data_IF_874771417843
#
_entry.id   IF_874771417843
#
_cell.length_a   1.000
_cell.length_b   1.000
_cell.length_c   1.000
_cell.angle_alpha   90.00
_cell.angle_beta   90.00
_cell.angle_gamma   90.00
#
_symmetry.space_group_name_H-M   'P 1'
#
loop_
_entity.id
_entity.type
_entity.pdbx_description
1 polymer ?
#
# COMPACT_ATOMS: atom_id res chain seq x y z
N UNK A 1 17.04 -9.29 38.06
CA UNK A 1 17.39 -8.44 36.61
C UNK A 1 16.66 -10.00 35.48
N UNK A 2 16.57 -10.93 36.16
CA UNK A 2 15.96 -12.13 35.09
C UNK A 2 14.42 -11.80 34.64
N UNK A 3 13.91 -11.43 35.80
CA UNK A 3 11.95 -11.67 35.88
C UNK A 3 11.76 -10.39 35.66
N UNK A 4 12.51 -9.30 34.87
CA UNK A 4 12.69 -7.97 34.69
C UNK A 4 11.99 -8.35 32.72
N UNK A 5 13.01 -8.88 32.86
CA UNK A 5 13.41 -9.24 30.74
C UNK A 5 12.04 -10.46 30.57
N UNK A 6 12.05 -11.53 31.01
CA UNK A 6 10.69 -12.26 30.85
C UNK A 6 9.04 -11.72 30.91
N UNK A 7 9.09 -10.59 31.68
CA UNK A 7 7.75 -9.76 31.48
C UNK A 7 7.83 -8.84 30.70
N UNK A 8 9.05 -8.25 29.82
CA UNK A 8 9.25 -7.62 28.67
C UNK A 8 8.89 -8.13 27.69
N UNK A 9 9.39 -9.35 27.76
CA UNK A 9 8.83 -10.57 26.21
C UNK A 9 7.73 -11.04 26.47
N UNK A 10 6.89 -11.10 27.36
CA UNK A 10 5.73 -11.50 27.79
C UNK A 10 4.38 -10.37 26.91
N UNK A 11 4.80 -8.99 27.31
CA UNK A 11 3.99 -7.37 26.67
C UNK A 11 4.44 -6.98 25.42
N UNK A 12 5.54 -7.57 24.32
CA UNK A 12 6.10 -7.05 22.92
C UNK A 12 5.04 -7.61 22.51
N UNK A 13 4.49 -9.23 22.32
CA UNK A 13 3.44 -9.43 21.42
C UNK A 13 2.46 -8.59 21.39
N UNK A 14 2.08 -8.45 22.12
CA UNK A 14 0.36 -8.01 22.63
C UNK A 14 0.42 -6.50 21.96
N UNK A 15 1.24 -5.82 22.07
CA UNK A 15 1.38 -4.19 21.06
C UNK A 15 1.45 -4.57 19.69
N UNK A 16 1.68 -5.59 19.04
CA UNK A 16 1.85 -6.03 18.21
C UNK A 16 0.92 -6.14 16.81
N UNK A 17 -0.04 -6.34 17.33
CA UNK A 17 -2.06 -7.17 17.26
C UNK A 17 -2.72 -6.16 17.64
N UNK A 18 -2.49 -4.77 17.16
CA UNK A 18 -3.09 -3.43 17.44
C UNK A 18 -2.76 -2.74 16.27
N UNK A 19 -2.82 -3.25 15.14
CA UNK A 19 -2.57 -2.64 13.53
C UNK A 19 -4.00 -3.08 12.90
N UNK A 20 -4.44 -1.98 12.72
CA UNK A 20 -5.62 -1.96 11.86
C UNK A 20 -6.65 -3.33 11.77
N UNK A 21 -7.79 -2.97 11.98
CA UNK A 21 -9.29 -3.70 12.06
C UNK A 21 -9.59 -3.58 10.35
N UNK A 22 -8.94 -4.30 9.36
CA UNK A 22 -9.48 -4.44 7.88
C UNK A 22 -10.92 -4.86 8.00
N UNK A 23 -11.17 -5.42 9.07
CA UNK A 23 -12.63 -6.33 9.35
C UNK A 23 -13.77 -5.47 9.13
N UNK A 24 -13.74 -3.94 8.67
CA UNK A 24 -15.11 -3.01 8.33
C UNK A 24 -14.92 -3.44 6.53
N UNK A 25 -14.22 -3.58 5.64
CA UNK A 25 -14.21 -3.38 4.92
C UNK A 25 -15.21 -4.32 3.49
N UNK A 26 -15.55 -4.86 3.97
CA UNK A 26 -16.15 -5.71 3.70
C UNK A 26 -16.05 -6.45 2.31
N UNK A 27 -16.50 -7.09 1.96
CA UNK A 27 -16.11 -8.16 0.60
C UNK A 27 -15.41 -7.57 -0.66
N UNK A 28 -14.70 -7.89 -1.15
CA UNK A 28 -13.77 -7.11 -2.36
C UNK A 28 -12.48 -7.14 -2.87
N UNK A 29 -12.36 -6.20 -3.45
CA UNK A 29 -10.69 -6.26 -3.77
C UNK A 29 -10.27 -4.87 -3.13
N UNK A 30 -9.15 -5.17 -2.74
CA UNK A 30 -8.18 -3.34 -2.03
C UNK A 30 -7.35 -3.19 -2.20
N UNK A 31 -6.70 -1.91 -2.67
CA UNK A 31 -5.34 -1.63 -2.29
C UNK A 31 -5.15 -0.81 -1.25
N UNK A 32 -4.29 -0.88 -0.24
CA UNK A 32 -3.54 -0.12 0.77
C UNK A 32 -2.16 0.25 0.25
N UNK A 33 -2.60 1.74 0.40
CA UNK A 33 -0.89 2.31 0.08
C UNK A 33 -0.92 3.15 1.68
N UNK A 34 0.00 2.38 1.86
CA UNK A 34 1.15 3.15 3.12
C UNK A 34 1.74 4.40 2.95
N UNK A 35 1.65 5.43 3.15
CA UNK A 35 2.84 6.57 2.87
C UNK A 35 3.09 7.08 4.38
N UNK A 36 4.09 8.32 3.99
CA UNK A 36 4.59 9.05 5.60
C UNK A 36 3.75 10.04 5.72
N UNK A 37 2.38 10.09 5.61
CA UNK A 37 1.12 10.42 5.79
C UNK A 37 -0.24 9.76 6.68
N UNK A 38 0.08 8.42 6.62
CA UNK A 38 -1.18 7.36 6.87
C UNK A 38 -1.62 6.46 5.77
N UNK A 39 -2.25 5.73 6.09
CA UNK A 39 -2.55 4.61 5.10
C UNK A 39 -3.79 4.93 4.73
N UNK A 40 -3.69 4.85 3.09
CA UNK A 40 -5.06 4.59 2.19
C UNK A 40 -5.96 3.46 1.86
N UNK A 41 -7.14 3.27 2.05
CA UNK A 41 -7.52 1.66 1.33
C UNK A 41 -8.40 2.42 0.36
N UNK A 42 -8.33 1.75 -0.90
CA UNK A 42 -9.04 1.73 -1.89
C UNK A 42 -9.84 0.54 -2.39
N UNK A 43 -11.12 0.47 -2.63
CA UNK A 43 -11.74 -0.56 -3.46
C UNK A 43 -11.77 -0.37 -4.40
N UNK A 44 -10.76 -1.34 -5.64
CA UNK A 44 -10.78 -2.03 -6.88
C UNK A 44 -12.55 -2.56 -7.33
N UNK A 45 -12.81 -2.02 -8.67
CA UNK A 45 -13.72 -2.17 -9.56
C UNK A 45 -12.93 -2.96 -10.70
N UNK A 46 -12.79 -4.18 -10.40
CA UNK A 46 -12.67 -5.42 -11.94
C UNK A 46 -13.25 -5.40 -12.47
N UNK A 47 -14.84 -5.34 -12.38
CA UNK A 47 -16.17 -5.68 -12.58
C UNK A 47 -16.21 -5.11 -14.08
N UNK A 48 -15.85 -3.55 -13.49
CA UNK A 48 -16.40 -2.22 -14.71
C UNK A 48 -15.03 -1.79 -15.10
N UNK A 49 -13.87 -2.01 -14.80
CA UNK A 49 -12.51 -1.41 -15.18
C UNK A 49 -11.30 -3.23 -15.11
N UNK A 50 -11.85 -3.90 -15.71
CA UNK A 50 -10.94 -5.58 -15.43
C UNK A 50 -9.57 -5.34 -16.10
N UNK A 51 -8.93 -4.61 -17.16
CA UNK A 51 -7.58 -4.14 -17.70
C UNK A 51 -6.49 -3.61 -16.88
N UNK A 52 -7.44 -2.05 -16.26
CA UNK A 52 -7.15 -0.94 -15.98
C UNK A 52 -6.78 -1.86 -13.94
N UNK A 53 -7.31 -2.62 -13.38
CA UNK A 53 -7.26 -3.37 -12.19
C UNK A 53 -6.17 -3.90 -12.47
N UNK A 54 -6.23 -5.16 -13.15
CA UNK A 54 -4.66 -5.92 -13.34
C UNK A 54 -3.71 -5.42 -14.20
N UNK A 55 -3.69 -4.36 -14.55
CA UNK A 55 -2.75 -3.55 -14.87
C UNK A 55 -2.01 -3.06 -13.58
N UNK A 56 -2.84 -2.22 -12.91
CA UNK A 56 -2.76 -1.48 -11.18
C UNK A 56 -2.19 -2.79 -10.99
N UNK A 57 -2.47 -3.43 -10.28
CA UNK A 57 -2.39 -5.18 -9.05
C UNK A 57 -1.24 -5.59 -9.52
N UNK A 58 -0.67 -5.94 -11.19
CA UNK A 58 0.45 -6.69 -11.43
C UNK A 58 1.33 -5.68 -11.39
N UNK A 59 1.54 -4.28 -11.39
CA UNK A 59 2.23 -3.50 -10.98
C UNK A 59 2.46 -3.29 -9.25
N UNK A 60 2.05 -3.34 -9.23
CA UNK A 60 1.72 -3.24 -7.86
C UNK A 60 2.43 -4.47 -6.88
N UNK A 61 2.10 -5.65 -7.35
CA UNK A 61 3.11 -6.84 -6.73
C UNK A 61 3.62 -7.18 -7.50
N UNK A 62 4.89 -6.77 -8.63
CA UNK A 62 5.74 -6.88 -9.16
C UNK A 62 5.79 -7.96 -10.15
N UNK A 63 4.76 -8.53 -10.76
CA UNK A 63 4.71 -9.32 -11.67
C UNK A 63 4.18 -9.17 -13.08
N UNK A 64 3.89 -7.75 -13.41
CA UNK A 64 4.19 -6.84 -14.71
C UNK A 64 5.55 -6.33 -14.66
N UNK A 65 5.88 -6.78 -16.00
CA UNK A 65 7.62 -6.17 -16.32
C UNK A 65 6.94 -4.77 -16.70
N UNK A 66 8.31 -4.15 -16.19
CA UNK A 66 7.54 -2.75 -16.70
C UNK A 66 10.14 -2.16 -16.73
N UNK A 67 10.10 -1.05 -17.63
CA UNK A 67 11.50 -0.13 -17.56
C UNK A 67 12.02 0.03 -16.18
N UNK A 68 11.51 0.22 -15.50
CA UNK A 68 11.79 1.36 -14.48
C UNK A 68 12.08 0.02 -12.77
N UNK A 69 11.17 -0.92 -12.78
CA UNK A 69 11.74 -1.89 -11.84
C UNK A 69 12.02 -3.09 -12.13
N UNK A 70 13.26 -3.67 -11.22
CA UNK A 70 13.76 -5.06 -11.78
C UNK A 70 12.58 -6.21 -12.10
N UNK A 71 12.17 -7.36 -12.18
CA UNK A 71 11.44 -8.57 -12.75
C UNK A 71 11.39 -8.83 -10.73
N UNK A 72 9.74 -8.48 -10.21
CA UNK A 72 9.23 -9.11 -9.04
C UNK A 72 9.63 -7.92 -8.23
N UNK A 73 10.16 -6.61 -8.34
CA UNK A 73 10.03 -6.19 -7.31
C UNK A 73 8.65 -4.37 -7.94
N UNK A 74 7.83 -4.31 -6.62
CA UNK A 74 6.70 -3.32 -6.59
C UNK A 74 7.24 -2.22 -6.97
N UNK A 75 6.21 -1.78 -7.94
CA UNK A 75 6.27 -0.96 -8.57
C UNK A 75 6.44 0.55 -8.00
N UNK A 76 5.50 0.58 -7.41
CA UNK A 76 4.53 2.32 -6.71
C UNK A 76 5.39 2.30 -5.77
N UNK A 77 6.63 1.54 -5.42
CA UNK A 77 6.95 1.78 -3.72
C UNK A 77 8.28 2.87 -4.35
N UNK A 78 8.03 3.88 -3.21
CA UNK A 78 8.94 5.09 -3.15
C UNK A 78 8.53 5.81 -3.76
N UNK A 79 7.24 5.79 -4.79
CA UNK A 79 6.83 7.07 -5.54
C UNK A 79 6.32 8.30 -4.97
N UNK A 80 6.10 9.00 -5.28
CA UNK A 80 5.71 10.28 -4.55
C UNK A 80 4.34 10.94 -5.58
N UNK A 81 3.75 11.73 -4.59
CA UNK A 81 2.69 12.46 -5.14
C UNK A 81 3.31 13.76 -5.97
N UNK A 82 3.34 13.68 -7.29
CA UNK A 82 4.23 14.87 -7.72
C UNK A 82 3.01 16.06 -7.88
N UNK A 83 2.21 15.89 -7.90
CA UNK A 83 1.07 17.00 -8.44
C UNK A 83 0.17 17.11 -7.19
N UNK A 84 -0.21 18.02 -6.54
CA UNK A 84 -1.67 18.65 -6.21
C UNK A 84 -2.51 19.29 -6.90
N UNK A 85 -4.17 18.87 -7.10
CA UNK A 85 -4.99 19.89 -7.28
C UNK A 85 -5.63 19.96 -6.08
N UNK A 86 -5.35 20.85 -5.73
CA UNK A 86 -6.22 21.15 -4.82
C UNK A 86 -7.53 21.09 -4.58
N UNK A 87 -8.48 20.66 -3.43
CA UNK A 87 -9.61 20.05 -3.41
C UNK A 87 -10.47 19.36 -4.65
N UNK A 88 -9.60 18.76 -5.52
CA UNK A 88 -10.01 17.67 -6.41
C UNK A 88 -9.45 16.41 -6.08
N UNK A 89 -7.51 16.63 -6.95
CA UNK A 89 -6.88 15.28 -6.90
C UNK A 89 -5.56 15.01 -6.69
N UNK A 90 -5.24 14.22 -6.06
CA UNK A 90 -3.43 14.14 -6.01
C UNK A 90 -2.97 12.88 -7.34
N UNK A 91 -1.88 13.48 -7.84
CA UNK A 91 -1.22 12.74 -8.87
C UNK A 91 0.29 12.29 -8.43
N UNK A 92 0.13 10.90 -8.94
CA UNK A 92 1.28 10.02 -8.45
C UNK A 92 1.52 8.77 -9.42
N UNK A 93 2.39 7.71 -9.51
CA UNK A 93 2.54 7.12 -10.47
C UNK A 93 3.24 7.06 -11.59
N UNK A 94 4.00 8.22 -11.11
CA UNK A 94 5.43 8.36 -12.22
C UNK A 94 6.73 8.51 -11.12
N UNK A 95 7.81 7.53 -11.89
CA UNK A 95 8.97 7.55 -11.75
C UNK A 95 10.18 8.50 -11.53
N UNK A 96 9.95 9.33 -12.73
CA UNK A 96 10.78 10.73 -12.77
C UNK A 96 10.15 11.49 -11.50
N UNK A 97 8.73 11.32 -11.19
CA UNK A 97 7.72 12.69 -10.98
C UNK A 97 7.48 13.83 -11.45
N UNK A 98 7.83 13.89 -12.50
CA UNK A 98 7.29 14.83 -13.27
C UNK A 98 6.08 15.54 -14.41
N UNK A 99 5.35 14.18 -14.07
CA UNK A 99 4.07 14.41 -14.50
C UNK A 99 3.64 14.33 -16.49
#
# INVERSE_FOLDING_TARGET
>A
MKRIIIVFLMIMPYFLWASGSDDELGPGLYADFTTNRGNMIFRLDPDRTPLTVTNFCGLAEGTLPNDYREPGEPFYDGLTFYREAAGYALFSGDPSGDG
#
